data_IF_308242680568
#
_entry.id   IF_308242680568
#
_cell.length_a   1.000
_cell.length_b   1.000
_cell.length_c   1.000
_cell.angle_alpha   90.00
_cell.angle_beta   90.00
_cell.angle_gamma   90.00
#
_symmetry.space_group_name_H-M   'P 1'
#
loop_
_entity.id
_entity.type
_entity.pdbx_description
1 polymer ?
#
# COMPACT_ATOMS: atom_id res chain seq x y z
N UNK A 1 -70.68 -0.36 23.84
CA UNK A 1 -69.78 0.78 23.77
C UNK A 1 -68.42 -0.13 24.76
N UNK A 2 -67.65 0.28 23.00
CA UNK A 2 -66.21 -0.72 23.50
C UNK A 2 -65.03 -0.27 24.35
N UNK A 3 -64.72 -0.87 24.80
CA UNK A 3 -63.24 -0.46 25.63
C UNK A 3 -61.95 -1.35 24.75
N UNK A 4 -61.48 0.12 24.10
CA UNK A 4 -59.65 -0.50 23.18
C UNK A 4 -59.26 -0.76 23.94
N UNK A 5 -58.75 -1.92 23.76
CA UNK A 5 -57.09 -2.29 24.03
C UNK A 5 -56.11 -2.10 23.43
N UNK A 6 -55.07 -0.66 24.29
CA UNK A 6 -53.77 -0.42 23.80
C UNK A 6 -53.06 -0.78 23.99
N UNK A 7 -52.39 -1.72 23.14
CA UNK A 7 -51.32 -2.35 22.67
C UNK A 7 -49.66 -1.61 22.35
N UNK A 8 -49.13 -1.19 23.38
CA UNK A 8 -47.80 -0.57 22.95
C UNK A 8 -46.52 -1.02 22.83
N UNK A 9 -46.63 -1.15 20.97
CA UNK A 9 -45.70 -1.58 20.36
C UNK A 9 -44.05 -1.04 21.28
N UNK A 10 -43.48 -1.46 21.93
CA UNK A 10 -41.83 -1.54 22.49
C UNK A 10 -41.40 -1.39 21.09
N UNK A 11 -40.94 -0.91 20.85
CA UNK A 11 -39.77 -0.01 19.62
C UNK A 11 -38.27 -0.57 19.92
N UNK A 12 -38.05 -1.86 19.88
CA UNK A 12 -36.80 -2.54 20.23
C UNK A 12 -35.41 -1.41 19.43
N UNK A 13 -34.88 -0.96 19.74
CA UNK A 13 -33.79 0.17 19.36
C UNK A 13 -32.56 -0.99 19.35
N UNK A 14 -32.54 -1.57 18.51
CA UNK A 14 -30.83 -2.50 18.26
C UNK A 14 -29.88 -1.61 17.79
N UNK A 15 -29.03 -0.75 19.25
CA UNK A 15 -27.85 -0.29 18.37
C UNK A 15 -26.59 -1.31 18.88
N UNK A 16 -25.81 -1.43 17.09
CA UNK A 16 -25.30 -2.15 16.36
C UNK A 16 -23.81 -1.03 16.97
N UNK A 17 -23.39 -1.83 18.07
CA UNK A 17 -22.25 -1.15 18.45
C UNK A 17 -20.71 -1.49 17.38
N UNK A 18 -21.23 -0.61 16.85
CA UNK A 18 -19.55 -0.52 15.97
C UNK A 18 -18.40 -0.13 16.20
N UNK A 19 -17.57 -1.24 16.67
CA UNK A 19 -16.18 -0.93 17.25
C UNK A 19 -15.69 -0.26 16.35
N UNK A 20 -14.49 0.79 16.27
CA UNK A 20 -13.39 0.91 15.61
C UNK A 20 -12.62 -0.39 15.42
N UNK A 21 -12.07 -0.45 14.30
CA UNK A 21 -11.13 -1.40 13.83
C UNK A 21 -10.00 -0.22 14.13
N UNK A 22 -9.19 -0.69 15.11
CA UNK A 22 -7.74 -0.63 15.41
C UNK A 22 -7.41 -1.31 14.52
N UNK A 23 -5.86 -0.44 13.56
CA UNK A 23 -5.35 -1.16 12.66
C UNK A 23 -4.23 -1.83 13.84
N UNK A 24 -4.12 -3.39 13.63
CA UNK A 24 -3.50 -4.35 14.20
C UNK A 24 -1.96 -3.41 14.62
N UNK A 25 -1.60 -3.36 15.68
CA UNK A 25 -0.32 -2.80 16.38
C UNK A 25 0.72 -3.35 15.32
N UNK A 26 1.70 -2.81 14.81
CA UNK A 26 2.87 -3.51 13.86
C UNK A 26 3.86 -4.84 14.91
N UNK A 27 3.75 -6.00 13.56
CA UNK A 27 4.01 -7.09 13.76
C UNK A 27 5.88 -6.82 14.55
N UNK A 28 6.31 -7.19 15.51
CA UNK A 28 8.07 -6.80 15.90
C UNK A 28 8.82 -6.58 15.00
N UNK A 29 8.88 -7.73 13.45
CA UNK A 29 9.54 -7.54 12.50
C UNK A 29 9.37 -6.64 11.89
N UNK A 30 8.46 -5.69 12.14
CA UNK A 30 7.75 -4.54 10.90
C UNK A 30 8.96 -3.68 11.09
N UNK A 31 9.04 -3.42 12.56
CA UNK A 31 9.58 -2.29 13.09
C UNK A 31 10.56 -1.42 12.83
N UNK A 32 12.02 -2.59 12.14
CA UNK A 32 13.23 -1.91 11.29
C UNK A 32 12.74 -1.11 9.93
N UNK A 33 11.35 -1.98 9.81
CA UNK A 33 11.13 -1.55 7.96
C UNK A 33 10.32 -0.17 8.23
N UNK A 34 9.79 0.24 9.18
CA UNK A 34 8.48 1.59 9.52
C UNK A 34 10.05 2.58 9.45
N UNK A 35 11.04 2.25 9.88
CA UNK A 35 12.30 3.49 9.99
C UNK A 35 11.97 4.02 8.48
N UNK A 36 12.09 3.72 8.15
CA UNK A 36 12.18 4.19 5.75
C UNK A 36 10.52 4.02 5.64
N UNK A 37 9.91 3.21 5.37
CA UNK A 37 8.23 3.33 4.50
C UNK A 37 7.35 3.67 5.13
N UNK A 38 7.37 3.81 6.64
CA UNK A 38 6.09 3.90 7.26
C UNK A 38 5.11 3.32 6.73
N UNK A 39 3.86 3.41 7.15
CA UNK A 39 2.24 3.46 6.84
C UNK A 39 1.76 4.57 6.61
N UNK A 40 1.81 5.54 6.94
CA UNK A 40 0.90 7.12 7.42
C UNK A 40 1.28 7.94 5.81
N UNK A 41 1.89 7.37 4.89
CA UNK A 41 2.18 7.75 3.49
C UNK A 41 3.41 9.05 3.75
N UNK A 42 4.22 8.63 4.33
CA UNK A 42 5.28 9.72 4.95
C UNK A 42 6.55 8.68 5.03
N UNK A 43 6.97 8.27 4.19
CA UNK A 43 8.19 7.53 3.34
C UNK A 43 9.47 8.64 4.12
N UNK A 44 10.61 7.50 4.83
CA UNK A 44 11.67 8.78 5.29
C UNK A 44 12.45 10.16 4.31
N UNK A 45 12.30 9.23 3.09
CA UNK A 45 12.71 10.22 1.86
C UNK A 45 11.65 10.21 0.57
N UNK A 46 12.19 10.95 -0.35
CA UNK A 46 11.58 10.75 -1.41
C UNK A 46 11.85 9.76 -2.63
N UNK A 47 12.94 9.00 -2.14
CA UNK A 47 13.27 7.61 -3.23
C UNK A 47 12.99 6.94 -2.41
N UNK A 48 12.81 6.53 -0.98
CA UNK A 48 12.07 5.26 -0.58
C UNK A 48 10.45 5.51 -1.12
N UNK A 49 10.33 4.07 -1.28
CA UNK A 49 8.37 3.96 -1.92
C UNK A 49 8.01 3.63 -0.96
N UNK A 50 6.64 4.41 -0.64
CA UNK A 50 5.59 4.03 0.07
C UNK A 50 5.33 2.22 -0.62
N UNK A 51 5.15 1.20 0.59
CA UNK A 51 5.13 -0.07 0.26
C UNK A 51 3.30 -0.68 1.31
N UNK A 52 3.25 0.05 1.87
CA UNK A 52 1.71 -0.29 3.12
C UNK A 52 0.03 -0.28 1.59
N UNK A 53 -0.52 -1.41 1.98
CA UNK A 53 -1.35 -1.49 0.70
C UNK A 53 -0.53 -1.69 -0.83
N UNK A 54 0.48 -1.82 -0.65
CA UNK A 54 0.75 -2.94 -1.98
C UNK A 54 0.20 -4.42 -1.80
N UNK A 55 0.06 -4.67 -2.73
CA UNK A 55 -0.39 -6.15 -3.19
C UNK A 55 0.66 -7.41 -2.19
N UNK A 56 0.39 -8.16 -1.61
CA UNK A 56 1.64 -8.77 -0.96
C UNK A 56 2.64 -9.87 -1.86
N UNK A 57 1.69 -10.28 -2.95
CA UNK A 57 2.36 -10.98 -4.40
C UNK A 57 4.28 -10.04 -4.80
N UNK A 58 3.72 -8.63 -4.62
CA UNK A 58 4.56 -7.45 -5.08
C UNK A 58 5.97 -6.96 -4.62
N UNK A 59 5.00 -6.92 -3.24
CA UNK A 59 6.29 -6.44 -1.53
C UNK A 59 7.31 -8.41 -2.13
N UNK A 60 6.84 -9.40 -1.79
CA UNK A 60 7.40 -10.81 -2.18
C UNK A 60 7.92 -10.93 -3.24
N UNK A 61 7.64 -10.35 -4.57
CA UNK A 61 8.65 -10.29 -5.95
C UNK A 61 9.89 -9.48 -5.85
N UNK A 62 9.70 -8.52 -5.29
CA UNK A 62 10.73 -7.19 -4.86
C UNK A 62 11.75 -7.66 -4.13
N UNK A 63 11.48 -8.07 -2.71
CA UNK A 63 12.36 -8.85 -1.86
C UNK A 63 13.27 -9.89 -2.33
N UNK A 64 12.33 -10.86 -3.44
CA UNK A 64 13.01 -11.95 -4.01
C UNK A 64 14.23 -11.44 -4.96
N UNK A 65 13.47 -10.28 -5.75
CA UNK A 65 14.34 -10.05 -6.76
C UNK A 65 16.05 -9.00 -5.99
N UNK A 66 15.33 -8.69 -4.70
CA UNK A 66 16.64 -7.72 -4.03
C UNK A 66 17.76 -8.95 -3.43
N UNK A 67 17.17 -10.01 -3.29
CA UNK A 67 17.38 -11.46 -2.39
C UNK A 67 18.78 -12.02 -3.48
N UNK A 68 18.28 -12.21 -4.78
CA UNK A 68 18.89 -13.05 -5.47
C UNK A 68 20.19 -11.63 -6.30
N UNK A 69 19.95 -10.03 -6.19
CA UNK A 69 20.69 -9.41 -7.46
C UNK A 69 19.92 -8.68 -8.31
N UNK A 70 19.09 -9.45 -8.82
CA UNK A 70 18.73 -8.85 -9.78
C UNK A 70 17.61 -7.22 -9.96
N UNK A 71 17.95 -7.27 -8.65
CA UNK A 71 17.44 -5.54 -7.89
C UNK A 71 18.58 -5.25 -6.87
N UNK A 72 19.21 -4.17 -7.85
CA UNK A 72 20.09 -3.54 -6.91
C UNK A 72 19.64 -2.35 -6.26
N UNK A 73 20.23 -2.62 -4.78
CA UNK A 73 19.85 -1.88 -3.47
C UNK A 73 20.62 -1.94 -2.46
N UNK A 74 21.58 -1.27 -1.82
CA UNK A 74 22.39 -1.93 -0.81
C UNK A 74 21.05 -2.72 0.46
N UNK A 75 20.59 -1.59 1.09
CA UNK A 75 19.67 -1.60 2.13
C UNK A 75 18.95 -2.23 2.27
N UNK A 76 18.15 -2.47 0.96
CA UNK A 76 16.78 -3.57 0.69
C UNK A 76 17.66 -4.83 0.56
N UNK A 77 18.94 -5.04 -0.27
CA UNK A 77 19.47 -5.83 -0.40
C UNK A 77 20.14 -7.06 1.00
N UNK A 78 20.44 -5.86 1.90
CA UNK A 78 20.82 -6.69 3.61
C UNK A 78 19.56 -6.79 3.84
N UNK A 79 18.20 -6.25 3.86
CA UNK A 79 17.50 -6.13 4.29
C UNK A 79 16.80 -7.54 3.90
N UNK A 80 16.49 -7.94 2.78
CA UNK A 80 15.81 -9.09 1.82
C UNK A 80 17.24 -10.74 2.71
N UNK A 81 18.56 -10.07 3.05
CA UNK A 81 19.47 -11.47 3.36
C UNK A 81 19.43 -11.87 4.64
N UNK A 82 18.38 -10.93 5.69
CA UNK A 82 18.56 -10.69 7.18
C UNK A 82 17.45 -11.50 7.05
N UNK A 83 16.03 -11.87 5.98
CA UNK A 83 14.43 -12.01 6.69
C UNK A 83 14.67 -13.54 6.11
N UNK A 84 13.94 -14.77 6.76
CA UNK A 84 13.51 -16.20 6.76
C UNK A 84 12.29 -16.10 5.82
N UNK A 85 11.87 -16.91 5.01
CA UNK A 85 10.72 -16.69 4.14
C UNK A 85 9.57 -16.79 5.19
N UNK A 86 9.32 -17.43 6.17
CA UNK A 86 8.21 -17.31 6.99
C UNK A 86 7.93 -15.23 7.58
N UNK A 87 8.99 -15.10 7.81
CA UNK A 87 8.89 -14.00 8.43
C UNK A 87 8.83 -12.80 7.30
N UNK A 88 9.25 -13.00 6.20
CA UNK A 88 9.31 -12.39 4.98
C UNK A 88 7.21 -12.04 4.34
N UNK A 89 6.69 -13.37 4.24
CA UNK A 89 5.49 -13.65 4.03
C UNK A 89 4.76 -13.33 4.93
N UNK A 90 4.74 -13.05 6.30
CA UNK A 90 4.42 -12.53 7.35
C UNK A 90 4.46 -10.93 6.96
N UNK A 91 5.44 -10.24 7.26
CA UNK A 91 5.82 -8.50 6.76
C UNK A 91 5.13 -8.19 5.16
N UNK A 92 5.09 -9.10 4.26
CA UNK A 92 4.20 -8.73 2.79
C UNK A 92 2.78 -8.99 3.08
N UNK A 93 2.10 -9.89 4.42
CA UNK A 93 0.97 -9.95 4.64
C UNK A 93 0.63 -8.61 4.99
N UNK A 94 1.45 -8.37 6.09
CA UNK A 94 0.84 -7.11 7.30
C UNK A 94 1.01 -5.66 6.29
N UNK A 95 2.01 -6.05 5.47
CA UNK A 95 1.81 -4.04 4.70
C UNK A 95 0.85 -4.33 3.74
N UNK A 96 0.26 -5.56 3.46
CA UNK A 96 -0.69 -5.36 2.01
C UNK A 96 -2.01 -5.34 2.49
N UNK A 97 -2.29 -5.11 4.35
CA UNK A 97 -3.49 -5.22 4.91
C UNK A 97 -3.28 -3.46 5.43
N UNK A 98 -2.28 -3.03 5.06
CA UNK A 98 -2.67 -1.71 5.99
C UNK A 98 -2.91 -0.67 4.63
N UNK A 99 -3.54 0.44 4.82
CA UNK A 99 -4.38 1.44 4.23
C UNK A 99 -3.19 2.11 3.20
N UNK A 100 -3.81 2.32 1.96
CA UNK A 100 -2.77 2.90 1.45
C UNK A 100 -3.34 4.47 0.79
N UNK A 101 -2.09 5.43 1.76
CA UNK A 101 -1.93 6.45 1.45
C UNK A 101 -1.04 6.92 0.81
N UNK A 102 -1.56 7.86 -0.12
CA UNK A 102 -0.79 8.45 -0.87
C UNK A 102 0.42 9.53 -0.71
N UNK A 103 0.92 9.32 -0.98
CA UNK A 103 2.16 10.30 -0.84
C UNK A 103 1.76 12.42 -0.76
N UNK A 104 1.83 12.85 0.05
CA UNK A 104 1.65 14.13 -0.16
C UNK A 104 2.49 14.79 -0.42
N UNK A 105 3.63 14.48 -1.21
CA UNK A 105 5.01 15.23 -1.77
C UNK A 105 4.73 15.72 -3.15
N UNK A 106 4.68 17.12 -3.12
CA UNK A 106 4.08 18.18 -4.50
C UNK A 106 4.96 17.58 -5.69
N UNK A 107 3.89 17.75 -6.50
CA UNK A 107 3.60 17.08 -7.95
C UNK A 107 3.46 18.69 -8.96
N UNK A 108 3.75 18.48 -9.72
CA UNK A 108 3.46 19.73 -10.96
C UNK A 108 2.47 19.67 -11.70
N UNK A 109 1.82 19.71 -10.94
CA UNK A 109 -0.21 19.39 -11.73
C UNK A 109 -0.13 19.47 -13.25
N UNK A 110 0.49 19.87 -14.56
CA UNK A 110 0.82 20.06 -15.63
C UNK A 110 1.38 18.88 -16.63
N UNK A 111 2.97 18.47 -15.57
CA UNK A 111 3.38 17.28 -15.51
C UNK A 111 2.65 16.30 -15.74
N UNK A 112 1.64 16.24 -14.23
CA UNK A 112 1.16 14.77 -14.26
C UNK A 112 0.26 14.72 -15.22
N UNK A 113 -0.71 15.89 -15.45
CA UNK A 113 -1.72 15.69 -16.49
C UNK A 113 -1.21 15.23 -17.37
N UNK A 114 0.17 15.73 -18.57
CA UNK A 114 0.51 15.33 -19.21
C UNK A 114 1.12 13.91 -19.04
N UNK A 115 1.63 13.51 -18.43
CA UNK A 115 2.48 12.49 -18.16
C UNK A 115 1.29 11.12 -17.27
N UNK A 116 -0.12 11.43 -17.73
CA UNK A 116 -0.96 11.05 -17.14
C UNK A 116 -1.44 10.63 -19.06
N UNK A 117 -1.40 11.04 -19.05
CA UNK A 117 -1.47 10.74 -21.42
C UNK A 117 -0.81 9.72 -21.77
N UNK A 118 0.43 10.17 -21.41
CA UNK A 118 1.36 9.04 -21.66
C UNK A 118 1.26 7.64 -21.05
N UNK A 119 1.14 7.72 -20.21
CA UNK A 119 1.17 6.57 -18.83
C UNK A 119 0.02 5.35 -19.25
N UNK A 120 -1.08 6.48 -19.64
CA UNK A 120 -2.67 5.67 -19.74
C UNK A 120 -2.36 4.93 -21.77
N UNK A 121 -1.28 5.54 -22.57
CA UNK A 121 -1.34 4.99 -23.93
C UNK A 121 -0.13 3.90 -23.92
N UNK A 122 0.89 3.64 -22.52
CA UNK A 122 1.83 2.65 -22.66
C UNK A 122 1.82 1.69 -21.73
N UNK A 123 1.53 1.93 -20.37
CA UNK A 123 1.17 1.49 -18.99
C UNK A 123 0.30 0.80 -18.39
N UNK A 124 -0.92 1.01 -19.34
CA UNK A 124 -2.39 0.68 -18.14
C UNK A 124 -2.63 -0.69 -18.60
N UNK A 125 -1.85 -1.78 -19.92
CA UNK A 125 -1.93 -2.69 -20.22
C UNK A 125 -1.63 -3.93 -18.63
N UNK A 126 -0.91 -2.96 -18.11
CA UNK A 126 -0.66 -3.70 -16.60
C UNK A 126 -0.83 -2.91 -15.41
N UNK A 127 -0.42 -1.94 -15.46
CA UNK A 127 -0.51 -1.48 -14.28
C UNK A 127 -2.22 -0.65 -14.11
N UNK A 128 -3.17 -1.09 -14.92
CA UNK A 128 -4.58 -0.25 -15.20
C UNK A 128 -4.62 1.32 -15.40
N UNK A 129 -5.80 1.30 -15.54
CA UNK A 129 -5.70 2.84 -16.29
C UNK A 129 -5.51 4.04 -15.60
N UNK A 130 -5.68 4.17 -14.39
CA UNK A 130 -5.29 5.20 -13.15
C UNK A 130 -3.88 4.93 -12.05
N UNK A 131 -3.44 3.55 -12.76
CA UNK A 131 -2.35 3.35 -12.18
C UNK A 131 -2.36 2.63 -10.78
N UNK A 132 -3.15 2.27 -10.89
CA UNK A 132 -3.57 1.16 -9.24
C UNK A 132 -3.57 -0.17 -9.11
N UNK A 133 -2.67 -0.44 -10.29
CA UNK A 133 -1.81 -2.05 -10.36
C UNK A 133 -3.10 -3.13 -10.07
N UNK A 134 -2.38 -4.00 -10.38
CA UNK A 134 -3.07 -5.45 -10.90
C UNK A 134 -2.36 -6.58 -10.72
N UNK A 135 -2.98 -8.06 -10.81
CA UNK A 135 -2.24 -9.07 -10.96
C UNK A 135 -0.66 -9.15 -11.25
N UNK A 136 -0.12 -8.21 -12.18
CA UNK A 136 0.38 -8.64 -13.25
C UNK A 136 1.26 -7.07 -13.01
N UNK A 137 1.15 -6.38 -12.21
CA UNK A 137 1.73 -4.84 -12.21
C UNK A 137 1.60 -4.34 -10.85
N UNK A 138 2.41 -3.78 -10.05
CA UNK A 138 2.40 -2.67 -8.71
C UNK A 138 1.71 -2.08 -9.04
N UNK A 139 1.23 -0.92 -8.03
CA UNK A 139 0.68 0.25 -7.66
C UNK A 139 1.11 1.19 -8.25
N UNK A 140 0.82 2.25 -8.91
CA UNK A 140 2.01 3.35 -9.52
C UNK A 140 1.09 4.66 -8.57
N UNK A 141 0.10 4.93 -8.21
CA UNK A 141 -1.13 5.80 -7.90
C UNK A 141 -0.89 5.99 -6.87
N UNK A 142 -0.42 7.17 -6.32
CA UNK A 142 0.07 8.07 -5.20
C UNK A 142 1.51 7.67 -4.59
N UNK A 143 2.06 7.06 -5.65
CA UNK A 143 3.55 7.15 -4.55
C UNK A 143 4.53 8.11 -5.13
N UNK A 144 5.55 8.35 -4.58
CA UNK A 144 6.51 9.02 -4.87
C UNK A 144 6.77 9.54 -6.30
N UNK A 145 6.79 10.41 -6.46
CA UNK A 145 7.86 10.77 -8.07
C UNK A 145 8.61 10.53 -8.36
N UNK A 146 9.22 11.39 -7.47
CA UNK A 146 11.28 10.79 -7.39
C UNK A 146 11.45 9.26 -6.98
N UNK A 147 11.03 8.61 -6.42
CA UNK A 147 10.97 6.86 -6.34
C UNK A 147 10.61 6.39 -7.69
N UNK A 148 9.22 6.73 -8.67
CA UNK A 148 9.23 6.48 -9.71
C UNK A 148 10.16 6.68 -10.83
N UNK A 149 10.71 7.91 -10.44
CA UNK A 149 12.13 7.93 -11.49
C UNK A 149 13.04 7.00 -11.36
N UNK A 150 13.60 7.22 -9.76
CA UNK A 150 14.62 6.71 -9.48
C UNK A 150 14.78 4.91 -10.07
N UNK A 151 13.16 4.11 -9.48
CA UNK A 151 12.92 3.10 -9.45
C UNK A 151 12.83 2.57 -12.05
N UNK A 152 12.28 3.38 -12.33
CA UNK A 152 12.00 3.18 -13.79
C UNK A 152 13.35 3.67 -14.61
N UNK A 153 14.36 4.39 -14.00
CA UNK A 153 15.49 4.40 -14.64
C UNK A 153 16.50 3.44 -14.28
N UNK A 154 16.20 2.47 -13.61
CA UNK A 154 16.74 1.24 -12.64
C UNK A 154 16.23 -0.15 -13.70
N UNK A 155 15.30 0.34 -14.20
CA UNK A 155 15.17 -0.53 -15.20
C UNK A 155 15.33 -0.57 -16.55
N UNK A 156 16.23 0.34 -17.07
CA UNK A 156 16.50 0.30 -18.13
C UNK A 156 17.86 -0.20 -18.82
#
# INVERSE_FOLDING_TARGET
MSQFLRISLIKLIVFAFVLPAHAADAPAPAAPCLACHAVDGLAADAVTPLIAGLRKKHVLAAMADYRSGERLHEEMQQAAQGLDDATLDMLAAWFSEQPWIASERPVDSDLAKAGSRKARASCSSCHRRSGEGGIGAPRLAGQSVDYLVAASTAYR
#
